data_IF_447352716669
#
_entry.id   IF_447352716669
#
_cell.length_a   1.000
_cell.length_b   1.000
_cell.length_c   1.000
_cell.angle_alpha   90.00
_cell.angle_beta   90.00
_cell.angle_gamma   90.00
#
_symmetry.space_group_name_H-M   'P 1'
#
loop_
_entity.id
_entity.type
_entity.pdbx_description
1 polymer ?
#
# COMPACT_ATOMS: atom_id res chain seq x y z
N UNK A 1 13.81 -25.11 -36.59
CA UNK A 1 14.34 -23.25 -35.85
C UNK A 1 13.28 -23.02 -36.12
N UNK A 2 11.94 -23.16 -36.67
CA UNK A 2 10.63 -22.50 -36.37
C UNK A 2 9.50 -23.11 -34.53
N UNK A 3 10.17 -23.91 -34.61
CA UNK A 3 9.82 -24.60 -33.36
C UNK A 3 10.27 -24.03 -31.76
N UNK A 4 11.61 -22.93 -31.97
CA UNK A 4 12.82 -23.28 -31.34
C UNK A 4 12.00 -21.06 -31.05
N UNK A 5 11.58 -20.97 -32.38
CA UNK A 5 11.41 -19.23 -32.37
C UNK A 5 9.47 -19.57 -31.39
N UNK A 6 8.69 -20.42 -32.11
CA UNK A 6 7.60 -20.17 -31.50
C UNK A 6 7.16 -20.35 -30.21
N UNK A 7 8.71 -21.35 -29.17
CA UNK A 7 8.80 -21.53 -27.90
C UNK A 7 9.45 -20.13 -27.35
N UNK A 8 10.28 -19.37 -28.38
CA UNK A 8 10.42 -17.78 -27.90
C UNK A 8 9.69 -17.43 -27.64
N UNK A 9 8.70 -16.84 -28.07
CA UNK A 9 7.47 -16.21 -28.86
C UNK A 9 6.43 -16.22 -27.39
N UNK A 10 5.99 -17.75 -27.17
CA UNK A 10 5.38 -18.14 -25.97
C UNK A 10 6.52 -17.85 -24.61
N UNK A 11 7.51 -17.47 -24.53
CA UNK A 11 8.23 -17.16 -23.62
C UNK A 11 8.41 -15.41 -23.43
N UNK A 12 7.83 -14.71 -24.16
CA UNK A 12 7.56 -13.61 -24.52
C UNK A 12 6.52 -12.99 -23.31
N UNK A 13 5.39 -13.45 -23.80
CA UNK A 13 4.37 -13.76 -23.00
C UNK A 13 4.07 -13.84 -21.09
N UNK A 14 5.41 -14.13 -20.59
CA UNK A 14 6.02 -14.72 -19.16
C UNK A 14 6.76 -13.05 -18.53
N UNK A 15 6.43 -11.79 -19.28
CA UNK A 15 6.95 -10.86 -18.61
C UNK A 15 6.09 -9.69 -18.88
N UNK A 16 4.71 -10.07 -18.33
CA UNK A 16 3.83 -9.41 -18.58
C UNK A 16 3.64 -9.01 -16.63
N UNK A 17 4.06 -7.97 -16.55
CA UNK A 17 4.12 -7.81 -14.83
C UNK A 17 3.02 -8.09 -14.18
N UNK A 18 2.97 -8.74 -12.80
CA UNK A 18 1.66 -9.63 -12.46
C UNK A 18 0.86 -10.24 -12.75
N UNK A 19 0.81 -11.11 -13.66
CA UNK A 19 -0.47 -11.44 -14.57
C UNK A 19 -0.76 -10.55 -15.71
N UNK A 20 0.01 -9.55 -16.22
CA UNK A 20 -0.48 -8.44 -17.09
C UNK A 20 -1.18 -7.39 -16.14
N UNK A 21 -0.92 -7.29 -14.76
CA UNK A 21 -1.56 -6.03 -14.48
C UNK A 21 -0.43 -4.91 -13.81
N UNK A 22 -0.55 -3.54 -14.33
CA UNK A 22 0.00 -2.78 -13.88
C UNK A 22 -0.71 -1.50 -13.22
N UNK A 23 -0.10 -0.79 -11.78
CA UNK A 23 -1.00 -0.11 -11.05
C UNK A 23 -0.53 1.41 -11.49
N UNK A 24 -1.28 2.21 -11.66
CA UNK A 24 -0.97 3.51 -12.00
C UNK A 24 -1.54 4.30 -10.52
N UNK A 25 -0.70 4.95 -9.91
CA UNK A 25 -1.18 5.85 -9.10
C UNK A 25 -1.49 7.17 -9.95
N UNK A 26 -2.85 7.61 -8.83
CA UNK A 26 -2.87 9.23 -9.80
C UNK A 26 -2.83 9.55 -8.53
N UNK A 27 -3.25 9.60 -7.19
CA UNK A 27 -2.96 10.65 -5.79
C UNK A 27 -3.11 9.54 -4.38
N UNK A 28 -1.72 10.12 -3.78
CA UNK A 28 -1.48 9.61 -2.64
C UNK A 28 -0.98 10.79 -1.58
N UNK A 29 -2.08 11.16 -0.67
CA UNK A 29 -1.29 12.21 0.45
C UNK A 29 -2.30 12.15 1.50
N UNK A 30 -2.13 13.17 2.32
CA UNK A 30 -2.45 13.79 3.78
C UNK A 30 -4.08 14.03 3.65
N UNK A 31 -5.04 13.98 4.22
CA UNK A 31 -6.34 14.73 3.72
C UNK A 31 -6.48 15.99 4.59
N UNK A 32 -5.74 16.78 5.01
CA UNK A 32 -5.29 17.98 5.43
C UNK A 32 -4.02 18.32 5.57
N UNK A 33 -3.59 19.30 4.94
CA UNK A 33 -2.41 20.09 5.15
C UNK A 33 -1.75 20.99 6.21
N UNK A 34 -2.74 20.30 7.45
CA UNK A 34 -2.86 21.24 9.09
C UNK A 34 -1.20 20.78 9.37
N UNK A 35 -0.65 19.99 8.94
CA UNK A 35 0.27 19.50 9.65
C UNK A 35 0.07 18.55 11.20
N UNK A 36 -1.22 18.50 11.99
CA UNK A 36 -1.78 18.34 13.09
C UNK A 36 -1.27 16.65 12.94
N UNK A 37 -1.82 16.11 11.87
CA UNK A 37 -1.96 14.40 11.70
C UNK A 37 -0.39 14.14 12.68
N UNK A 38 -1.03 13.18 13.85
CA UNK A 38 -0.33 12.39 14.26
C UNK A 38 0.62 11.06 13.90
N UNK A 39 0.06 11.12 12.06
CA UNK A 39 0.89 10.11 11.49
C UNK A 39 0.79 10.65 10.04
N UNK A 40 2.11 11.76 8.93
CA UNK A 40 1.79 12.01 7.58
C UNK A 40 2.65 11.64 6.76
N UNK A 41 2.24 11.76 5.61
CA UNK A 41 3.32 11.81 4.42
C UNK A 41 4.12 12.69 4.46
N UNK A 42 5.53 12.98 4.57
CA UNK A 42 6.36 14.01 4.62
C UNK A 42 6.62 14.79 3.13
N UNK A 43 6.31 14.29 2.15
CA UNK A 43 6.52 14.70 0.31
C UNK A 43 5.95 13.93 -0.33
N UNK A 44 5.15 15.22 -0.99
CA UNK A 44 4.24 14.73 -2.07
C UNK A 44 4.71 13.99 -3.51
N UNK A 45 5.78 13.85 -4.19
CA UNK A 45 6.65 12.66 -4.90
C UNK A 45 6.36 11.15 -4.13
N UNK A 46 5.56 11.35 -3.12
CA UNK A 46 5.34 9.62 -2.53
C UNK A 46 4.30 8.76 -3.58
N UNK A 47 5.42 7.41 -4.27
CA UNK A 47 4.39 6.43 -5.32
C UNK A 47 4.58 5.09 -4.83
N UNK A 48 3.86 4.41 -5.26
CA UNK A 48 3.59 3.13 -5.16
C UNK A 48 2.87 2.84 -6.38
N UNK A 49 4.06 1.73 -6.64
CA UNK A 49 4.30 0.39 -8.18
C UNK A 49 4.20 -0.55 -7.89
N UNK A 50 3.95 -1.49 -9.34
CA UNK A 50 3.58 -2.86 -9.45
C UNK A 50 4.85 -3.28 -9.85
N UNK A 51 5.82 -4.24 -9.13
CA UNK A 51 6.70 -4.85 -9.99
C UNK A 51 6.41 -5.77 -11.21
N UNK A 52 7.17 -6.31 -11.63
CA UNK A 52 7.07 -8.15 -12.52
C UNK A 52 6.39 -9.01 -11.78
N UNK A 53 7.56 -8.89 -10.38
CA UNK A 53 7.49 -10.12 -9.68
C UNK A 53 6.44 -10.46 -8.68
N UNK A 54 4.98 -8.96 -9.35
CA UNK A 54 3.97 -9.31 -7.83
C UNK A 54 3.82 -8.88 -6.73
N UNK A 55 4.88 -7.70 -6.65
CA UNK A 55 5.63 -7.04 -5.23
C UNK A 55 4.94 -5.18 -5.85
N UNK A 56 4.33 -5.02 -4.37
CA UNK A 56 4.12 -3.88 -4.51
C UNK A 56 5.66 -3.61 -3.85
N UNK A 57 5.75 -2.29 -4.31
CA UNK A 57 6.85 -1.21 -4.46
C UNK A 57 6.35 -0.07 -3.74
N UNK A 58 6.93 0.31 -2.32
CA UNK A 58 6.73 1.45 -1.96
C UNK A 58 8.12 2.80 -2.65
N UNK A 59 7.63 3.90 -2.47
CA UNK A 59 8.43 5.25 -2.53
C UNK A 59 7.53 5.99 -1.49
N UNK A 60 7.69 6.27 -0.77
CA UNK A 60 7.38 7.50 0.50
C UNK A 60 8.15 7.64 1.72
N UNK A 61 7.94 8.76 2.22
CA UNK A 61 8.19 9.12 3.77
C UNK A 61 7.09 9.30 4.64
N UNK A 62 7.07 8.94 5.91
CA UNK A 62 6.25 9.49 6.67
C UNK A 62 6.74 9.74 7.96
N UNK A 63 6.21 10.69 8.69
CA UNK A 63 6.41 11.01 10.09
C UNK A 63 5.61 10.35 11.06
N UNK A 64 5.27 10.50 11.96
CA UNK A 64 5.19 10.49 13.38
C UNK A 64 5.38 10.70 14.82
N UNK A 65 4.11 11.23 15.15
CA UNK A 65 4.70 12.11 17.17
C UNK A 65 4.47 11.00 17.99
N UNK A 66 4.27 9.72 17.14
CA UNK A 66 4.09 8.27 18.38
C UNK A 66 2.73 8.32 19.32
N UNK A 67 2.26 6.91 19.37
CA UNK A 67 1.35 7.14 19.80
C UNK A 67 0.95 5.52 20.16
N UNK A 68 -0.21 5.23 21.20
CA UNK A 68 -0.37 3.95 22.21
C UNK A 68 -1.28 3.34 21.52
N UNK A 69 -2.08 3.97 20.89
CA UNK A 69 -3.52 2.81 20.19
C UNK A 69 -3.55 3.49 18.76
N UNK A 70 -4.00 2.91 17.64
CA UNK A 70 -4.62 3.41 16.78
C UNK A 70 -6.04 2.52 15.79
N UNK A 71 -6.77 3.48 15.95
CA UNK A 71 -7.97 2.48 15.38
C UNK A 71 -7.83 3.14 13.91
N UNK A 72 -7.95 1.94 12.84
CA UNK A 72 -7.95 2.45 11.37
C UNK A 72 -9.86 2.43 10.80
N UNK A 73 -10.05 2.95 10.38
CA UNK A 73 -11.47 3.31 10.04
C UNK A 73 -11.16 3.44 8.35
N UNK A 74 -11.72 2.34 7.27
CA UNK A 74 -11.55 2.79 5.76
C UNK A 74 -12.55 2.94 5.16
N UNK A 75 -12.46 3.49 4.12
CA UNK A 75 -13.45 3.47 3.01
C UNK A 75 -12.86 2.95 1.47
N UNK A 76 -13.25 2.27 0.69
CA UNK A 76 -12.96 2.03 -0.82
C UNK A 76 -13.80 2.22 -1.54
N UNK A 77 -13.63 2.94 -2.56
CA UNK A 77 -14.58 3.21 -4.03
C UNK A 77 -14.02 2.93 -5.24
N UNK A 78 -15.11 2.45 -6.24
CA UNK A 78 -14.40 2.09 -7.44
C UNK A 78 -15.56 2.80 -7.90
N UNK A 79 -15.15 3.85 -9.23
CA UNK A 79 -15.71 4.54 -9.85
C UNK A 79 -17.18 4.78 -9.28
N UNK A 80 -16.47 5.89 -8.01
CA UNK A 80 -17.68 6.61 -7.13
C UNK A 80 -18.58 5.54 -6.15
N UNK A 81 -18.77 4.26 -6.32
CA UNK A 81 -19.34 3.41 -5.12
C UNK A 81 -18.45 2.66 -4.72
N UNK A 82 -19.07 3.09 -3.05
CA UNK A 82 -18.41 2.55 -2.12
C UNK A 82 -18.69 0.52 -2.31
N UNK A 83 -17.60 0.16 -2.26
CA UNK A 83 -17.39 -1.76 -2.50
C UNK A 83 -16.90 -2.09 -0.96
N UNK A 84 -16.29 -1.28 -0.10
CA UNK A 84 -15.72 -1.94 0.87
C UNK A 84 -15.58 -0.67 1.74
N UNK A 85 -15.89 -0.93 3.24
CA UNK A 85 -15.70 0.35 4.32
C UNK A 85 -15.68 -1.23 5.36
N UNK A 86 -14.70 -0.38 6.53
CA UNK A 86 -14.73 -1.21 7.53
C UNK A 86 -13.61 -0.59 8.84
N UNK A 87 -13.72 -1.32 9.92
CA UNK A 87 -12.53 -0.68 10.92
C UNK A 87 -11.64 -1.65 11.98
N UNK A 88 -10.24 -1.63 11.77
CA UNK A 88 -9.97 -2.60 12.35
C UNK A 88 -8.84 -1.54 13.40
N UNK A 89 -8.77 -2.39 14.63
CA UNK A 89 -7.65 -2.13 15.50
C UNK A 89 -6.27 -2.76 14.98
N UNK A 90 -5.37 -1.23 14.44
CA UNK A 90 -4.05 -1.61 14.20
C UNK A 90 -3.03 -2.26 14.93
N UNK A 91 -2.96 -1.53 16.37
CA UNK A 91 -2.24 -2.37 17.23
C UNK A 91 -2.29 -3.90 17.35
N UNK A 92 -3.87 -4.21 17.53
CA UNK A 92 -4.17 -5.62 17.80
C UNK A 92 -3.71 -6.36 16.36
N UNK A 93 -3.75 -5.95 14.66
CA UNK A 93 -3.11 -6.53 13.92
C UNK A 93 -1.43 -6.95 13.74
N UNK A 94 -0.53 -5.79 14.57
CA UNK A 94 0.68 -6.76 14.50
C UNK A 94 0.74 -7.93 14.68
N UNK A 95 -0.09 -8.60 16.06
CA UNK A 95 0.16 -9.93 16.49
C UNK A 95 -0.15 -10.56 14.91
N UNK A 96 -1.18 -10.82 14.64
CA UNK A 96 -1.66 -11.12 13.03
C UNK A 96 -0.72 -10.96 11.84
N UNK A 97 0.22 -10.23 11.99
CA UNK A 97 0.80 -9.38 10.62
C UNK A 97 1.39 -10.50 9.53
N UNK A 98 1.00 -10.82 8.71
CA UNK A 98 1.77 -11.78 7.80
C UNK A 98 3.73 -11.52 7.47
N UNK A 99 3.92 -12.52 7.84
CA UNK A 99 5.79 -12.84 7.42
C UNK A 99 6.54 -11.28 6.81
N UNK A 100 6.14 -10.97 5.46
CA UNK A 100 6.34 -9.94 4.76
C UNK A 100 6.47 -8.37 5.72
N UNK A 101 4.81 -8.52 6.44
CA UNK A 101 4.90 -7.02 7.03
C UNK A 101 5.46 -7.35 8.21
N UNK A 102 6.29 -8.33 9.07
CA UNK A 102 7.07 -8.86 9.87
C UNK A 102 8.21 -8.24 9.75
N UNK A 103 8.66 -8.40 8.37
CA UNK A 103 9.63 -7.89 8.31
C UNK A 103 10.24 -6.64 7.69
N UNK A 104 8.81 -6.02 7.07
CA UNK A 104 9.18 -4.57 6.94
C UNK A 104 9.55 -3.81 8.17
N UNK A 105 8.49 -4.06 9.04
CA UNK A 105 8.69 -3.56 10.58
C UNK A 105 9.77 -3.55 11.14
N UNK A 106 10.45 -4.46 11.29
CA UNK A 106 11.87 -5.00 11.93
C UNK A 106 12.43 -4.21 10.78
N UNK A 107 12.84 -4.44 9.62
CA UNK A 107 13.95 -3.53 8.83
C UNK A 107 13.78 -1.72 9.30
N UNK A 108 12.38 -1.22 9.28
CA UNK A 108 12.22 0.32 9.98
C UNK A 108 12.17 0.36 11.77
N UNK A 109 12.63 -0.57 12.60
CA UNK A 109 12.90 -0.25 13.71
C UNK A 109 11.81 0.03 14.59
N UNK A 110 10.40 -0.38 13.98
CA UNK A 110 9.37 -0.13 14.17
C UNK A 110 8.54 -0.96 15.03
N UNK A 111 9.04 -1.30 15.92
CA UNK A 111 8.88 -2.76 17.21
C UNK A 111 7.58 -3.54 16.34
N UNK A 112 7.32 -4.79 17.34
CA UNK A 112 6.27 -5.47 17.27
C UNK A 112 4.71 -5.12 17.20
N UNK A 113 4.46 -4.37 17.70
CA UNK A 113 3.14 -3.27 17.87
C UNK A 113 4.01 -1.51 18.61
N UNK A 114 2.30 -1.70 18.89
CA UNK A 114 2.29 0.14 19.88
C UNK A 114 2.69 -0.68 21.51
N UNK A 115 3.12 0.50 22.41
CA UNK A 115 3.50 1.80 21.60
C UNK A 115 4.97 1.98 20.41
N UNK A 116 3.96 2.93 19.86
CA UNK A 116 4.58 3.66 18.62
C UNK A 116 5.53 4.92 19.32
N UNK A 117 6.66 4.48 19.15
CA UNK A 117 7.56 6.08 19.82
C UNK A 117 7.83 6.92 18.19
N UNK A 118 7.88 8.56 18.89
CA UNK A 118 7.94 9.65 17.76
C UNK A 118 9.23 9.07 17.03
N UNK A 119 8.90 9.62 15.19
CA UNK A 119 10.31 9.63 14.79
C UNK A 119 9.98 10.52 13.42
N UNK A 120 10.74 11.67 12.61
CA UNK A 120 10.69 12.56 12.34
C UNK A 120 10.81 12.16 10.91
N UNK A 121 11.11 10.33 10.61
CA UNK A 121 11.15 10.40 8.96
C UNK A 121 11.40 9.01 9.21
N UNK A 122 10.81 7.87 8.69
CA UNK A 122 10.36 6.67 8.10
C UNK A 122 10.55 6.58 6.84
N UNK A 123 11.63 6.05 6.21
CA UNK A 123 11.18 5.48 4.87
C UNK A 123 11.27 4.73 4.09
N UNK A 124 9.93 4.57 3.28
CA UNK A 124 9.90 3.23 2.50
C UNK A 124 10.58 3.29 1.24
N UNK A 125 11.35 2.10 0.92
CA UNK A 125 12.10 2.14 -0.26
C UNK A 125 12.14 1.50 -1.43
N UNK A 126 12.65 0.23 -2.32
CA UNK A 126 12.23 -1.06 -3.10
C UNK A 126 13.02 -1.92 -2.51
N UNK A 127 13.36 -1.71 -1.63
CA UNK A 127 13.83 -2.88 -0.46
C UNK A 127 12.82 -3.47 0.43
N UNK A 128 11.79 -2.90 0.66
CA UNK A 128 10.49 -2.71 1.64
C UNK A 128 9.40 -3.25 0.81
N UNK A 129 9.25 -4.25 0.03
CA UNK A 129 8.30 -4.82 -0.88
C UNK A 129 7.44 -5.76 0.03
N UNK A 130 6.33 -6.04 -0.92
CA UNK A 130 5.18 -6.54 -0.13
C UNK A 130 4.06 -7.67 -1.70
N UNK A 131 4.40 -8.12 -1.21
CA UNK A 131 3.86 -9.72 -1.48
C UNK A 131 2.50 -9.46 -2.21
N UNK A 132 2.03 -9.34 -3.72
CA UNK A 132 0.61 -9.17 -3.82
C UNK A 132 0.17 -10.93 -4.41
N UNK A 133 0.91 -11.55 -4.00
CA UNK A 133 0.67 -13.47 -4.52
C UNK A 133 -0.78 -13.39 -3.53
N UNK A 134 -1.18 -13.15 -2.67
CA UNK A 134 -2.51 -13.45 -1.71
C UNK A 134 -3.71 -13.04 -2.55
N UNK A 135 -3.55 -11.74 -3.25
CA UNK A 135 -4.38 -10.81 -3.71
C UNK A 135 -4.69 -10.83 -5.30
N UNK A 136 -3.56 -11.86 -5.93
CA UNK A 136 -3.96 -12.34 -7.47
C UNK A 136 -5.08 -12.60 -7.69
N UNK A 137 -5.82 -13.61 -7.46
CA UNK A 137 -7.11 -14.06 -7.51
C UNK A 137 -8.15 -12.79 -7.83
N UNK A 138 -8.08 -11.71 -6.51
CA UNK A 138 -9.01 -10.53 -6.82
C UNK A 138 -8.63 -9.57 -7.77
N UNK A 139 -7.57 -9.52 -8.48
CA UNK A 139 -6.62 -8.35 -8.96
C UNK A 139 -8.09 -7.73 -9.93
N UNK A 140 -8.61 -8.89 -11.09
CA UNK A 140 -9.48 -8.58 -11.69
C UNK A 140 -10.83 -7.47 -11.48
N UNK A 141 -11.19 -7.49 -9.96
CA UNK A 141 -11.86 -6.83 -9.62
C UNK A 141 -11.36 -5.56 -9.34
N UNK A 142 -10.37 -5.20 -9.82
CA UNK A 142 -9.66 -3.80 -9.74
C UNK A 142 -9.57 -2.84 -10.85
N UNK A 143 -9.83 -3.75 -12.21
CA UNK A 143 -9.60 -3.54 -13.31
C UNK A 143 -11.46 -2.72 -13.74
N UNK A 144 -10.85 -1.67 -14.73
CA UNK A 144 -12.39 -0.86 -15.62
C UNK A 144 -12.41 0.38 -14.57
N UNK A 145 -11.55 1.17 -14.03
CA UNK A 145 -11.61 2.46 -13.82
C UNK A 145 -10.90 2.73 -12.42
N UNK A 146 -11.09 3.69 -11.92
CA UNK A 146 -10.40 4.46 -10.92
C UNK A 146 -10.58 4.01 -9.48
N UNK A 147 -9.71 3.25 -8.64
CA UNK A 147 -10.27 3.03 -7.05
C UNK A 147 -9.95 4.36 -5.89
N UNK A 148 -10.59 4.97 -5.06
CA UNK A 148 -10.10 5.50 -4.43
C UNK A 148 -10.16 4.65 -2.80
N UNK A 149 -8.99 5.14 -2.42
CA UNK A 149 -9.04 4.72 -0.73
C UNK A 149 -9.30 6.20 0.28
N UNK A 150 -9.59 5.69 1.28
CA UNK A 150 -9.72 6.93 2.40
C UNK A 150 -9.61 6.23 3.52
N UNK A 151 -8.19 6.51 4.14
CA UNK A 151 -8.16 6.04 5.15
C UNK A 151 -8.01 6.62 6.52
N UNK A 152 -9.04 6.51 7.72
CA UNK A 152 -8.70 7.72 8.48
C UNK A 152 -8.32 6.41 10.06
N UNK A 153 -7.54 7.52 11.17
CA UNK A 153 -7.13 6.00 12.14
C UNK A 153 -7.13 7.53 13.44
N UNK A 154 -7.25 6.68 14.18
CA UNK A 154 -7.94 7.44 15.82
C UNK A 154 -6.93 6.96 16.55
N UNK A 155 -5.75 7.80 16.77
CA UNK A 155 -4.76 7.15 18.05
C UNK A 155 -5.51 8.26 19.35
N UNK A 156 -4.93 7.50 20.29
CA UNK A 156 -5.07 8.35 21.72
C UNK A 156 -4.48 9.33 21.97
N UNK A 157 -3.51 10.50 21.08
CA UNK A 157 -2.71 11.14 21.21
C UNK A 157 -3.45 12.45 19.54
N UNK A 158 -4.32 12.13 19.11
CA UNK A 158 -5.05 12.52 17.69
C UNK A 158 -5.37 12.26 16.83
N UNK A 159 -5.63 12.25 15.66
CA UNK A 159 -5.87 11.47 14.50
C UNK A 159 -4.73 11.51 13.00
N UNK A 160 -5.04 10.63 12.52
CA UNK A 160 -4.56 10.76 11.03
C UNK A 160 -4.84 10.20 9.89
N UNK A 161 -5.13 11.40 8.62
CA UNK A 161 -6.06 10.52 7.70
C UNK A 161 -5.29 11.06 6.35
N UNK A 162 -5.38 10.05 5.46
CA UNK A 162 -4.99 10.07 3.90
C UNK A 162 -6.07 9.33 3.22
N UNK A 163 -5.73 9.81 1.93
CA UNK A 163 -6.43 9.68 0.48
C UNK A 163 -5.72 9.13 -0.49
N UNK A 164 -5.90 8.40 -0.82
CA UNK A 164 -4.96 7.25 -2.35
C UNK A 164 -6.06 6.97 -3.32
N UNK A 165 -5.48 7.07 -4.56
CA UNK A 165 -6.00 7.05 -5.89
C UNK A 165 -5.48 6.36 -6.63
N UNK A 166 -5.88 5.18 -6.88
CA UNK A 166 -4.96 4.33 -7.96
C UNK A 166 -6.02 3.76 -9.00
N UNK A 167 -5.32 3.31 -10.53
CA UNK A 167 -5.87 2.61 -11.22
C UNK A 167 -5.30 1.62 -11.95
N UNK A 168 -6.06 0.18 -11.64
CA UNK A 168 -5.38 -1.28 -12.19
C UNK A 168 -5.87 -1.21 -13.71
N UNK A 169 -5.01 -1.42 -14.45
CA UNK A 169 -4.87 -1.28 -16.14
C UNK A 169 -3.94 -3.05 -16.27
N UNK A 170 -4.44 -3.42 -17.65
CA UNK A 170 -3.95 -4.52 -18.08
C UNK A 170 -2.81 -4.12 -19.10
N UNK A 171 -1.36 -5.03 -18.46
CA UNK A 171 -0.99 -4.02 -19.36
C UNK A 171 -0.34 -5.09 -20.81
#
# INVERSE_FOLDING_TARGET
MFIIIFLLIALIDKSFACNGYKLIQKRMENCDDSGKDVVRFLYKNSSLTLSNDCKLVPNFCIATLGYKTAMVSYKIWKNGVVILKGQKDMCGMFNTAGKDAKAIMKKLDVGDGCPFEPKLAICFDEKMTYSMDKFKPFMSVGLGGPMKTETKIEHDNGHSCFISEFELVKK
#
